data_IF_278557684964
#
_entry.id   IF_278557684964
#
_cell.length_a   1.000
_cell.length_b   1.000
_cell.length_c   1.000
_cell.angle_alpha   90.00
_cell.angle_beta   90.00
_cell.angle_gamma   90.00
#
_symmetry.space_group_name_H-M   'P 1'
#
loop_
_entity.id
_entity.type
_entity.pdbx_description
1 polymer ?
#
# COMPACT_ATOMS: atom_id res chain seq x y z
N UNK A 1 -11.70 89.26 44.07
CA UNK A 1 -13.08 88.39 43.16
C UNK A 1 -11.99 88.39 42.24
N UNK A 2 -11.35 88.60 41.17
CA UNK A 2 -10.74 88.00 39.99
C UNK A 2 -9.97 87.10 40.05
N UNK A 3 -8.94 86.82 41.18
CA UNK A 3 -8.60 85.18 41.25
C UNK A 3 -9.18 84.58 41.87
N UNK A 4 -10.43 85.06 42.03
CA UNK A 4 -11.19 83.58 41.78
C UNK A 4 -11.93 83.25 40.76
N UNK A 5 -12.19 84.52 39.57
CA UNK A 5 -12.58 83.80 38.60
C UNK A 5 -11.87 83.42 37.92
N UNK A 6 -10.45 84.14 37.46
CA UNK A 6 -9.18 82.96 36.97
C UNK A 6 -9.05 81.93 37.22
N UNK A 7 -9.67 81.46 38.93
CA UNK A 7 -8.71 80.07 39.21
C UNK A 7 -10.60 79.11 38.54
N UNK A 8 -11.34 79.62 38.67
CA UNK A 8 -12.60 79.32 38.32
C UNK A 8 -12.28 78.78 36.56
N UNK A 9 -12.12 79.32 35.63
CA UNK A 9 -12.21 79.65 34.65
C UNK A 9 -11.01 78.80 33.74
N UNK A 10 -9.81 79.19 34.87
CA UNK A 10 -8.47 78.16 34.24
C UNK A 10 -8.72 76.28 34.69
N UNK A 11 -9.93 76.32 36.26
CA UNK A 11 -10.58 74.74 36.08
C UNK A 11 -11.58 74.18 35.05
N UNK A 12 -12.10 75.11 34.76
CA UNK A 12 -12.88 74.86 33.49
C UNK A 12 -12.29 74.36 32.47
N UNK A 13 -11.12 75.30 31.88
CA UNK A 13 -10.26 74.79 30.98
C UNK A 13 -10.09 73.46 31.40
N UNK A 14 -9.21 73.70 32.33
CA UNK A 14 -8.53 71.96 32.35
C UNK A 14 -9.70 70.45 32.72
N UNK A 15 -10.54 70.80 33.24
CA UNK A 15 -12.31 70.29 33.05
C UNK A 15 -12.35 69.67 31.50
N UNK A 16 -12.46 70.84 30.76
CA UNK A 16 -12.56 70.90 29.46
C UNK A 16 -11.69 69.69 28.49
N UNK A 17 -10.57 70.12 28.88
CA UNK A 17 -9.62 69.22 27.99
C UNK A 17 -9.15 68.00 28.64
N UNK A 18 -9.28 67.57 29.65
CA UNK A 18 -9.69 66.30 30.61
C UNK A 18 -10.81 65.37 29.86
N UNK A 19 -12.04 66.12 29.56
CA UNK A 19 -12.98 65.25 29.29
C UNK A 19 -12.91 64.88 27.62
N UNK A 20 -11.99 66.17 27.02
CA UNK A 20 -12.40 65.99 25.54
C UNK A 20 -10.72 64.76 25.32
N UNK A 21 -9.83 64.68 26.37
CA UNK A 21 -9.05 63.42 26.26
C UNK A 21 -9.26 62.32 26.74
N UNK A 22 -10.74 61.86 27.08
CA UNK A 22 -11.03 61.11 27.46
C UNK A 22 -11.83 60.65 26.81
N UNK A 23 -13.08 61.24 25.95
CA UNK A 23 -13.46 60.90 24.73
C UNK A 23 -12.86 61.23 23.85
N UNK A 24 -11.76 61.30 23.13
CA UNK A 24 -10.73 60.85 22.29
C UNK A 24 -10.14 59.48 22.48
N UNK A 25 -9.59 59.27 23.29
CA UNK A 25 -9.07 58.08 24.09
C UNK A 25 -10.16 57.06 24.13
N UNK A 26 -11.20 57.16 24.79
CA UNK A 26 -12.75 56.21 24.72
C UNK A 26 -12.86 56.00 22.74
N UNK A 27 -13.17 56.82 22.24
CA UNK A 27 -13.27 57.04 20.66
C UNK A 27 -12.47 56.21 19.84
N UNK A 28 -10.80 56.13 20.36
CA UNK A 28 -9.86 55.32 19.65
C UNK A 28 -10.02 53.94 20.37
N UNK A 29 -10.35 53.37 21.53
CA UNK A 29 -10.45 52.24 22.06
C UNK A 29 -11.76 51.67 21.31
N UNK A 30 -12.50 52.01 21.02
CA UNK A 30 -13.68 51.51 20.53
C UNK A 30 -13.48 51.11 18.61
N UNK A 31 -12.54 52.27 18.49
CA UNK A 31 -12.38 51.84 16.90
C UNK A 31 -11.05 50.63 17.03
N UNK A 32 -10.45 50.30 17.65
CA UNK A 32 -9.30 49.81 17.52
C UNK A 32 -9.57 48.28 18.06
N UNK A 33 -10.99 48.34 19.04
CA UNK A 33 -11.50 47.07 19.33
C UNK A 33 -12.98 46.44 18.21
N UNK A 34 -13.27 47.32 17.32
CA UNK A 34 -13.95 47.23 16.54
C UNK A 34 -12.96 46.46 15.18
N UNK A 35 -11.79 47.60 15.04
CA UNK A 35 -11.08 46.81 13.78
C UNK A 35 -10.37 45.20 13.95
N UNK A 36 -9.79 45.29 15.58
CA UNK A 36 -10.21 43.49 15.99
C UNK A 36 -10.79 42.70 15.81
N UNK A 37 -12.38 43.10 16.23
CA UNK A 37 -13.26 42.47 15.82
C UNK A 37 -13.79 41.66 14.42
N UNK A 38 -13.64 43.00 12.96
CA UNK A 38 -13.35 42.57 11.84
C UNK A 38 -12.44 41.80 11.52
N UNK A 39 -11.25 41.80 12.04
CA UNK A 39 -10.05 41.22 11.78
C UNK A 39 -9.88 39.63 11.96
N UNK A 40 -11.02 39.08 13.34
CA UNK A 40 -10.77 37.99 14.30
C UNK A 40 -12.36 37.31 13.09
N UNK A 41 -13.21 38.51 12.12
CA UNK A 41 -14.27 37.40 12.11
C UNK A 41 -13.86 37.26 10.20
N UNK A 42 -13.05 37.96 10.15
CA UNK A 42 -12.67 37.52 8.67
C UNK A 42 -11.73 36.55 8.55
N UNK A 43 -10.71 36.19 9.43
CA UNK A 43 -9.45 35.18 9.66
C UNK A 43 -10.31 34.40 10.04
N UNK A 44 -11.81 33.85 10.82
CA UNK A 44 -12.62 32.78 11.44
C UNK A 44 -13.40 32.46 10.24
N UNK A 45 -13.87 33.57 9.19
CA UNK A 45 -14.35 33.08 8.04
C UNK A 45 -13.48 32.06 6.83
N UNK A 46 -12.30 32.70 6.35
CA UNK A 46 -11.24 32.20 5.95
C UNK A 46 -10.94 30.79 5.99
N UNK A 47 -10.89 30.71 7.67
CA UNK A 47 -10.54 29.16 8.00
C UNK A 47 -11.60 28.12 7.64
N UNK A 48 -12.91 28.92 7.84
CA UNK A 48 -13.85 27.80 8.06
C UNK A 48 -14.15 27.63 6.15
N UNK A 49 -14.04 27.95 5.62
CA UNK A 49 -13.88 28.01 3.95
C UNK A 49 -12.27 27.09 3.35
N UNK A 50 -11.08 27.06 4.13
CA UNK A 50 -9.97 26.40 3.92
C UNK A 50 -10.49 25.37 4.80
N UNK A 51 -11.09 24.63 6.08
CA UNK A 51 -11.51 23.68 6.19
C UNK A 51 -12.45 22.79 5.63
N UNK A 52 -13.65 23.62 5.02
CA UNK A 52 -14.44 22.91 4.62
C UNK A 52 -14.54 22.55 3.14
N UNK A 53 -13.17 23.20 2.35
CA UNK A 53 -12.31 22.80 1.35
C UNK A 53 -11.77 21.93 0.96
N UNK A 54 -10.85 21.68 2.25
CA UNK A 54 -10.02 20.45 2.31
C UNK A 54 -10.76 19.30 2.70
N UNK A 55 -11.65 19.16 4.07
CA UNK A 55 -12.77 18.33 3.82
C UNK A 55 -13.36 17.56 3.04
N UNK A 56 -13.81 18.45 1.80
CA UNK A 56 -14.23 17.82 0.79
C UNK A 56 -13.64 17.14 -0.01
N UNK A 57 -12.22 17.59 -0.27
CA UNK A 57 -11.10 17.03 -0.74
C UNK A 57 -10.61 16.13 -0.37
N UNK A 58 -10.63 15.70 1.03
CA UNK A 58 -10.33 14.42 1.78
C UNK A 58 -11.12 13.60 1.68
N UNK A 59 -12.83 13.62 1.76
CA UNK A 59 -13.92 12.68 1.48
C UNK A 59 -13.81 12.00 -0.23
N UNK A 60 -13.06 13.10 -1.28
CA UNK A 60 -12.95 12.65 -2.37
C UNK A 60 -12.47 11.81 -2.70
N UNK A 61 -10.79 11.88 -1.85
CA UNK A 61 -9.81 11.13 -2.11
C UNK A 61 -10.09 9.81 -1.17
N UNK A 62 -10.76 9.84 -0.24
CA UNK A 62 -11.29 8.66 0.16
C UNK A 62 -11.70 8.08 -0.34
N UNK A 63 -12.91 8.26 -0.90
CA UNK A 63 -14.30 7.84 -1.92
C UNK A 63 -13.35 7.08 -3.02
N UNK A 64 -12.26 7.82 -3.68
CA UNK A 64 -11.54 7.44 -4.97
C UNK A 64 -10.87 5.98 -4.73
N UNK A 65 -10.11 6.15 -3.44
CA UNK A 65 -9.27 5.18 -2.76
C UNK A 65 -10.25 3.63 -2.39
N UNK A 66 -10.99 4.41 -1.66
CA UNK A 66 -12.51 3.29 -1.26
C UNK A 66 -12.68 1.85 -2.51
N UNK A 67 -13.08 3.00 -3.44
CA UNK A 67 -13.41 2.46 -4.50
C UNK A 67 -12.42 1.74 -5.24
N UNK A 68 -11.02 1.98 -5.26
CA UNK A 68 -9.99 1.76 -5.76
C UNK A 68 -9.93 0.01 -5.35
N UNK A 69 -9.83 0.19 -3.94
CA UNK A 69 -9.52 -0.71 -2.85
C UNK A 69 -10.59 -2.08 -3.11
N UNK A 70 -12.24 -1.94 -3.49
CA UNK A 70 -13.04 -2.93 -4.04
C UNK A 70 -12.60 -3.47 -5.03
N UNK A 71 -11.98 -2.49 -6.34
CA UNK A 71 -12.05 -2.87 -7.54
C UNK A 71 -10.68 -4.25 -7.75
N UNK A 72 -9.85 -3.53 -6.74
CA UNK A 72 -8.52 -4.59 -6.36
C UNK A 72 -8.87 -6.14 -6.16
N UNK A 73 -9.52 -6.05 -4.77
CA UNK A 73 -10.57 -7.18 -4.40
C UNK A 73 -11.28 -7.98 -5.38
N UNK A 74 -11.88 -7.55 -5.92
CA UNK A 74 -12.61 -8.06 -6.86
C UNK A 74 -12.03 -8.44 -7.88
N UNK A 75 -10.81 -8.08 -8.34
CA UNK A 75 -10.46 -8.60 -9.61
C UNK A 75 -9.18 -10.07 -9.20
N UNK A 76 -8.72 -9.59 -7.75
CA UNK A 76 -8.27 -10.69 -6.83
C UNK A 76 -9.19 -12.21 -6.36
N UNK A 77 -10.37 -12.18 -6.45
CA UNK A 77 -11.00 -12.64 -5.99
C UNK A 77 -11.61 -13.54 -7.46
N UNK A 78 -11.49 -13.16 -8.16
CA UNK A 78 -11.89 -13.82 -9.54
C UNK A 78 -10.91 -14.31 -10.02
N UNK A 79 -9.39 -13.57 -9.73
CA UNK A 79 -8.27 -14.63 -10.18
C UNK A 79 -8.96 -15.70 -9.59
N UNK A 80 -8.62 -15.74 -7.99
CA UNK A 80 -8.59 -16.76 -7.18
C UNK A 80 -9.45 -17.94 -8.00
N UNK A 81 -10.97 -17.60 -7.85
CA UNK A 81 -11.56 -18.29 -7.83
C UNK A 81 -12.08 -19.09 -9.24
N UNK A 82 -11.09 -18.11 -10.40
CA UNK A 82 -10.87 -19.06 -11.81
C UNK A 82 -9.34 -19.83 -12.04
N UNK A 83 -8.21 -20.03 -11.22
CA UNK A 83 -6.94 -20.44 -11.06
C UNK A 83 -7.24 -21.71 -10.14
N UNK A 84 -7.73 -21.40 -8.81
CA UNK A 84 -7.66 -21.90 -7.67
C UNK A 84 -7.84 -23.67 -7.97
N UNK A 85 -9.09 -24.40 -8.56
CA UNK A 85 -8.78 -25.77 -9.00
C UNK A 85 -7.97 -26.21 -10.28
N UNK A 86 -7.44 -25.10 -10.96
CA UNK A 86 -6.33 -25.88 -12.09
C UNK A 86 -4.88 -25.51 -11.52
N UNK A 87 -4.91 -24.83 -10.53
CA UNK A 87 -3.57 -24.82 -9.80
C UNK A 87 -3.66 -26.48 -9.18
N UNK A 88 -4.48 -26.50 -8.13
CA UNK A 88 -4.68 -27.65 -7.56
C UNK A 88 -4.51 -28.46 -8.18
N UNK A 89 -4.82 -28.72 -9.22
CA UNK A 89 -4.69 -29.98 -10.56
C UNK A 89 -3.41 -30.21 -10.77
N UNK A 90 -2.66 -28.51 -11.54
CA UNK A 90 -1.74 -28.66 -12.24
C UNK A 90 -0.20 -29.13 -11.30
N UNK A 91 -0.17 -29.07 -9.71
CA UNK A 91 1.03 -28.90 -8.56
C UNK A 91 0.86 -30.46 -8.05
N UNK A 92 0.05 -31.22 -8.61
CA UNK A 92 0.03 -32.61 -8.21
C UNK A 92 0.39 -33.50 -9.40
N UNK A 93 0.17 -32.98 -10.32
CA UNK A 93 0.57 -33.76 -12.11
C UNK A 93 1.84 -33.78 -11.93
N UNK A 94 2.94 -34.86 -12.14
CA UNK A 94 4.05 -35.10 -12.39
C UNK A 94 4.79 -34.98 -13.49
N UNK A 95 3.80 -34.48 -14.83
CA UNK A 95 4.59 -33.92 -16.15
C UNK A 95 4.67 -32.19 -16.00
N UNK A 96 3.57 -31.68 -15.52
CA UNK A 96 3.31 -30.16 -14.79
C UNK A 96 4.65 -29.90 -14.07
N UNK A 97 5.04 -30.81 -12.71
CA UNK A 97 6.26 -30.59 -11.75
C UNK A 97 7.69 -30.82 -12.43
N UNK A 98 7.71 -31.71 -13.25
CA UNK A 98 8.55 -32.08 -14.38
C UNK A 98 9.06 -30.91 -15.23
N UNK A 99 7.77 -30.41 -16.05
CA UNK A 99 8.11 -29.03 -17.24
C UNK A 99 8.83 -27.99 -16.34
N UNK A 100 8.06 -27.66 -14.59
CA UNK A 100 8.84 -26.41 -14.07
C UNK A 100 10.18 -26.98 -13.61
N UNK A 101 10.41 -28.03 -13.41
CA UNK A 101 12.00 -28.49 -12.67
C UNK A 101 12.70 -27.99 -13.93
N UNK A 102 12.30 -28.47 -15.03
CA UNK A 102 13.48 -28.55 -16.21
C UNK A 102 13.89 -26.62 -16.65
N UNK A 103 12.16 -26.21 -16.16
CA UNK A 103 12.28 -24.68 -16.24
C UNK A 103 12.78 -23.71 -15.67
N UNK A 104 12.87 -24.49 -14.44
CA UNK A 104 13.70 -23.38 -13.38
C UNK A 104 15.08 -23.49 -13.56
N UNK A 105 15.74 -25.07 -13.82
CA UNK A 105 16.96 -25.28 -13.81
C UNK A 105 17.82 -24.47 -14.89
N UNK A 106 16.96 -24.45 -16.07
CA UNK A 106 17.62 -23.70 -17.36
C UNK A 106 17.37 -22.33 -17.15
N UNK A 107 16.80 -21.77 -16.10
CA UNK A 107 16.51 -20.53 -16.07
C UNK A 107 18.06 -20.18 -14.69
N UNK A 108 17.77 -21.09 -13.52
CA UNK A 108 18.76 -20.42 -12.78
C UNK A 108 20.31 -20.66 -13.14
N UNK A 109 20.70 -21.50 -14.03
CA UNK A 109 21.91 -21.45 -14.30
C UNK A 109 22.16 -20.56 -15.65
N UNK A 110 21.43 -18.96 -15.24
CA UNK A 110 21.53 -17.87 -16.63
C UNK A 110 23.34 -18.25 -17.02
N UNK A 111 23.51 -17.35 -18.43
CA UNK A 111 24.36 -17.53 -19.46
C UNK A 111 25.61 -17.44 -18.59
N UNK A 112 26.06 -16.57 -17.69
CA UNK A 112 27.08 -16.27 -17.09
C UNK A 112 27.33 -17.21 -15.53
N UNK A 113 26.58 -17.88 -15.27
CA UNK A 113 27.02 -18.98 -13.36
C UNK A 113 27.38 -20.34 -13.94
N UNK A 114 28.50 -20.64 -13.46
CA UNK A 114 29.03 -21.98 -13.80
C UNK A 114 27.77 -22.57 -12.98
N UNK A 115 27.62 -23.99 -13.86
CA UNK A 115 26.44 -25.15 -13.15
C UNK A 115 26.09 -25.35 -12.16
N UNK A 116 25.16 -24.75 -11.17
CA UNK A 116 25.00 -24.73 -10.28
C UNK A 116 24.72 -25.92 -10.23
N UNK A 117 24.84 -26.95 -9.48
CA UNK A 117 24.04 -28.31 -8.82
C UNK A 117 22.75 -27.88 -7.70
N UNK A 118 21.30 -28.99 -8.59
CA UNK A 118 20.02 -28.03 -7.54
C UNK A 118 19.54 -29.60 -7.02
N UNK A 119 19.02 -28.70 -5.90
CA UNK A 119 18.80 -30.21 -5.57
C UNK A 119 16.58 -29.77 -5.40
N UNK A 120 16.00 -30.59 -6.08
CA UNK A 120 14.52 -30.82 -6.03
C UNK A 120 13.84 -31.40 -4.85
N UNK A 121 13.19 -31.01 -3.80
CA UNK A 121 12.49 -32.03 -2.60
C UNK A 121 10.95 -32.03 -3.07
N UNK A 122 10.51 -33.48 -3.43
CA UNK A 122 9.14 -33.72 -3.35
C UNK A 122 8.43 -34.83 -2.26
N UNK A 123 6.93 -34.48 -2.31
CA UNK A 123 6.39 -35.11 -1.43
C UNK A 123 6.79 -36.43 -1.01
N UNK A 124 7.17 -37.11 0.01
CA UNK A 124 7.37 -38.18 0.21
C UNK A 124 5.85 -39.31 -0.23
N UNK A 125 4.91 -38.74 0.53
CA UNK A 125 3.62 -39.58 0.18
C UNK A 125 3.14 -39.84 -1.60
N UNK A 126 3.49 -38.77 -2.45
CA UNK A 126 3.83 -39.22 -3.62
C UNK A 126 4.77 -39.30 -4.15
N UNK A 127 5.70 -40.41 -3.62
CA UNK A 127 6.96 -40.79 -4.48
C UNK A 127 6.91 -41.70 -5.28
N UNK A 128 6.15 -42.93 -5.32
CA UNK A 128 5.51 -44.09 -6.01
C UNK A 128 5.36 -43.45 -7.40
N UNK A 129 4.20 -42.61 -7.20
CA UNK A 129 3.94 -42.38 -8.65
C UNK A 129 4.57 -41.36 -9.47
N UNK A 130 5.77 -40.45 -8.57
CA UNK A 130 6.21 -39.43 -8.92
C UNK A 130 7.89 -40.25 -9.50
N UNK A 131 8.07 -41.53 -9.21
CA UNK A 131 9.02 -41.83 -9.74
C UNK A 131 8.47 -42.83 -10.98
N UNK A 132 8.08 -43.59 -11.17
CA UNK A 132 6.83 -44.24 -12.04
C UNK A 132 6.98 -42.93 -13.34
N UNK A 133 6.23 -41.80 -12.86
CA UNK A 133 6.35 -41.04 -14.18
C UNK A 133 7.70 -40.00 -14.29
N UNK A 134 8.62 -40.25 -13.32
CA UNK A 134 9.84 -39.54 -13.78
C UNK A 134 10.74 -40.58 -14.44
N UNK A 135 10.65 -42.08 -14.58
CA UNK A 135 11.79 -42.81 -14.69
C UNK A 135 11.90 -43.02 -16.00
N UNK A 136 11.53 -42.21 -16.98
CA UNK A 136 12.11 -42.07 -18.67
C UNK A 136 12.87 -40.98 -18.47
N UNK A 137 12.85 -39.87 -17.50
CA UNK A 137 12.73 -38.32 -17.42
C UNK A 137 13.81 -37.94 -16.86
N UNK A 138 14.02 -38.94 -15.56
CA UNK A 138 15.18 -38.94 -14.55
C UNK A 138 16.66 -38.59 -15.45
N UNK A 139 16.70 -39.10 -16.27
CA UNK A 139 18.25 -38.96 -17.07
C UNK A 139 18.30 -37.27 -17.51
N UNK A 140 17.08 -37.12 -17.96
CA UNK A 140 16.80 -35.69 -18.66
C UNK A 140 17.24 -34.49 -17.45
N UNK A 141 16.62 -34.84 -16.10
CA UNK A 141 16.58 -33.98 -14.68
C UNK A 141 18.34 -33.80 -14.19
N UNK A 142 18.91 -35.18 -14.38
CA UNK A 142 20.18 -34.91 -13.82
C UNK A 142 21.26 -34.52 -15.07
N UNK A 143 20.62 -34.53 -16.40
CA UNK A 143 21.57 -33.69 -17.26
C UNK A 143 21.34 -32.19 -17.35
N UNK A 144 20.71 -31.94 -16.64
CA UNK A 144 20.32 -30.21 -16.48
C UNK A 144 20.70 -29.67 -14.81
N UNK A 145 21.39 -30.63 -14.45
CA UNK A 145 21.99 -30.53 -13.00
C UNK A 145 20.88 -30.78 -11.66
N UNK A 146 19.97 -30.92 -11.80
CA UNK A 146 18.80 -31.59 -10.89
C UNK A 146 18.78 -32.63 -9.92
N UNK A 147 19.14 -32.70 -8.93
CA UNK A 147 18.66 -34.17 -8.06
C UNK A 147 17.62 -34.16 -7.26
N UNK A 148 16.70 -35.34 -7.42
CA UNK A 148 15.45 -35.48 -6.82
C UNK A 148 15.61 -35.95 -5.61
N UNK A 149 15.01 -35.32 -4.24
CA UNK A 149 14.79 -36.09 -3.22
C UNK A 149 13.20 -36.21 -2.87
N UNK A 150 13.40 -37.10 -1.81
CA UNK A 150 11.57 -36.79 -1.05
C UNK A 150 12.18 -36.45 0.38
N UNK A 151 10.66 -35.64 1.02
CA UNK A 151 10.89 -35.10 2.44
C UNK A 151 9.38 -35.08 2.80
N UNK A 152 9.50 -35.29 4.16
CA UNK A 152 8.05 -35.62 4.55
C UNK A 152 7.62 -33.93 5.20
N UNK A 153 8.44 -33.17 4.92
CA UNK A 153 8.20 -31.26 5.06
C UNK A 153 7.13 -31.14 3.89
N UNK A 154 7.78 -31.47 2.73
CA UNK A 154 6.88 -30.72 1.27
C UNK A 154 5.62 -32.06 1.29
N UNK A 155 4.75 -31.31 1.13
CA UNK A 155 3.15 -31.50 1.79
C UNK A 155 2.35 -31.82 0.12
N UNK A 156 2.97 -30.93 -0.93
CA UNK A 156 1.87 -30.85 -1.58
C UNK A 156 3.38 -29.76 -2.74
N UNK A 157 3.26 -30.32 -3.96
CA UNK A 157 4.08 -29.30 -4.93
C UNK A 157 5.53 -29.52 -4.66
N UNK A 158 6.62 -28.77 -4.58
CA UNK A 158 7.57 -28.86 -4.79
C UNK A 158 8.64 -27.96 -4.12
N UNK A 159 9.99 -28.10 -3.64
CA UNK A 159 10.65 -27.09 -3.36
C UNK A 159 12.05 -27.52 -3.90
N UNK A 160 12.37 -26.22 -4.61
CA UNK A 160 13.97 -26.21 -5.05
C UNK A 160 14.80 -25.16 -5.06
N UNK A 161 16.59 -25.49 -4.49
CA UNK A 161 17.26 -24.78 -4.23
C UNK A 161 18.85 -25.33 -4.42
N UNK A 162 19.99 -24.52 -4.49
CA UNK A 162 21.23 -25.00 -4.95
C UNK A 162 21.45 -25.85 -3.87
N UNK A 163 22.51 -27.42 -4.24
CA UNK A 163 22.57 -28.47 -3.67
C UNK A 163 23.57 -28.16 -2.51
N UNK A 164 24.24 -27.34 -2.37
CA UNK A 164 25.05 -26.38 -1.20
C UNK A 164 24.60 -25.20 -0.74
N UNK A 165 23.08 -24.93 -0.71
CA UNK A 165 23.03 -23.58 -0.46
C UNK A 165 22.06 -24.00 0.69
N UNK A 166 21.78 -22.86 1.78
CA UNK A 166 20.90 -22.75 2.64
C UNK A 166 19.83 -22.20 2.29
N UNK A 167 19.15 -22.25 1.57
CA UNK A 167 17.85 -21.88 1.47
C UNK A 167 16.90 -22.73 -0.05
N UNK A 168 15.86 -22.98 0.18
CA UNK A 168 14.70 -23.25 -1.07
C UNK A 168 13.62 -22.38 -1.50
N UNK A 169 13.34 -22.47 -2.45
CA UNK A 169 12.26 -22.10 -3.07
C UNK A 169 11.48 -22.80 -2.90
N UNK A 170 10.31 -22.21 -2.68
CA UNK A 170 9.24 -23.17 -2.26
C UNK A 170 8.04 -23.57 -3.77
N UNK A 171 7.30 -24.34 -3.92
CA UNK A 171 6.22 -23.96 -5.49
C UNK A 171 4.81 -25.00 -4.85
N UNK A 172 4.62 -24.29 -3.43
CA UNK A 172 3.14 -25.03 -3.32
C UNK A 172 2.00 -24.69 -3.72
N UNK A 173 1.09 -25.14 -3.39
CA UNK A 173 -0.47 -24.76 -4.21
C UNK A 173 -0.65 -22.81 -3.75
N UNK A 174 -0.04 -22.87 -2.75
CA UNK A 174 -0.53 -21.35 -1.62
C UNK A 174 0.53 -20.58 -2.95
N UNK A 175 2.06 -20.64 -2.79
CA UNK A 175 2.64 -20.25 -3.62
C UNK A 175 1.89 -19.90 -4.70
N UNK A 176 1.66 -20.67 -5.52
CA UNK A 176 1.73 -20.28 -6.99
C UNK A 176 0.45 -19.78 -7.43
N UNK A 177 -0.88 -20.04 -6.17
CA UNK A 177 -1.87 -18.80 -6.25
C UNK A 177 -1.14 -17.93 -5.99
N UNK A 178 -0.59 -17.19 -5.07
CA UNK A 178 0.20 -16.21 -5.04
C UNK A 178 0.60 -15.13 -6.26
N UNK A 179 1.53 -16.02 -6.76
CA UNK A 179 2.42 -15.78 -7.92
C UNK A 179 1.02 -15.52 -8.97
N UNK A 180 0.35 -16.40 -9.32
CA UNK A 180 -0.72 -16.08 -10.31
C UNK A 180 -1.65 -15.13 -9.84
N UNK A 181 -1.92 -14.92 -8.68
CA UNK A 181 -2.36 -13.71 -8.15
C UNK A 181 -2.15 -12.06 -8.88
N UNK A 182 -0.61 -12.13 -8.31
CA UNK A 182 -0.51 -10.99 -8.38
C UNK A 182 -0.17 -10.69 -9.82
N UNK A 183 0.43 -11.82 -10.71
CA UNK A 183 0.48 -11.20 -12.22
C UNK A 183 -0.51 -10.81 -12.64
N UNK A 184 -1.90 -11.95 -12.85
CA UNK A 184 -3.20 -11.59 -13.39
C UNK A 184 -3.96 -10.65 -12.76
N UNK A 185 -3.89 -9.96 -11.48
CA UNK A 185 -4.73 -9.36 -11.38
C UNK A 185 -5.03 -7.45 -11.71
N UNK A 186 -3.65 -6.97 -12.42
CA UNK A 186 -3.47 -6.13 -12.80
C UNK A 186 -3.95 -6.26 -13.81
N UNK A 187 -3.87 -7.32 -14.92
CA UNK A 187 -4.61 -8.10 -16.15
C UNK A 187 -6.41 -7.81 -16.15
N UNK A 188 -7.01 -8.49 -15.11
CA UNK A 188 -8.00 -8.48 -14.88
C UNK A 188 -9.09 -7.20 -14.35
N UNK A 189 -8.25 -6.44 -13.33
CA UNK A 189 -8.61 -5.09 -12.94
C UNK A 189 -8.94 -4.33 -14.81
N UNK A 190 -7.75 -4.06 -15.41
CA UNK A 190 -7.82 -3.59 -16.24
C UNK A 190 -8.90 -4.15 -17.25
N UNK A 191 -9.11 -5.42 -17.54
CA UNK A 191 -10.23 -5.64 -18.18
C UNK A 191 -11.54 -5.74 -17.93
N UNK A 192 -11.67 -5.36 -16.20
CA UNK A 192 -13.25 -5.64 -16.25
C UNK A 192 -13.60 -3.74 -15.78
N UNK A 193 -12.38 -2.65 -15.79
CA UNK A 193 -12.69 -1.47 -14.92
C UNK A 193 -12.01 -0.47 -16.09
N UNK A 194 -10.98 -0.52 -16.99
CA UNK A 194 -11.14 0.34 -17.87
C UNK A 194 -11.78 0.24 -18.90
N UNK A 195 -12.85 0.90 -19.19
CA UNK A 195 -13.31 1.35 -20.46
C UNK A 195 -12.69 2.01 -21.45
#
# INVERSE_FOLDING_TARGET
>A
QKLYDEGLEKGRSEAGKLVADAEARAAKILAEAKAQADAIEREARARAEDVEKNTMAEIALAGKQAVAKIKLQIAEAIVVRATSEGVKSAIVDPAFIREMLLSVARNWNGADAGKVELAALLPEADRQKLDAAFADSARALLAEGIEVGYSDRVRTGFRVGAKDGGYYISFSEADVEALLSEYLRDKVSEMLFKA
#
